data_IF_602013617703
#
_entry.id   IF_602013617703
#
_cell.length_a   1.000
_cell.length_b   1.000
_cell.length_c   1.000
_cell.angle_alpha   90.00
_cell.angle_beta   90.00
_cell.angle_gamma   90.00
#
_symmetry.space_group_name_H-M   'P 1'
#
loop_
_entity.id
_entity.type
_entity.pdbx_description
1 polymer ?
#
# COMPACT_ATOMS: atom_id res chain seq x y z
N UNK A 1 7.77 -16.39 -19.48
CA UNK A 1 6.98 -15.95 -18.68
C UNK A 1 7.43 -16.33 -17.26
N UNK A 2 8.12 -16.12 -16.43
CA UNK A 2 8.78 -16.74 -14.80
C UNK A 2 7.16 -16.57 -14.59
N UNK A 3 6.85 -17.61 -13.87
CA UNK A 3 5.85 -18.13 -12.75
C UNK A 3 6.02 -17.07 -11.97
N UNK A 4 4.72 -16.08 -11.52
CA UNK A 4 4.91 -15.19 -10.18
C UNK A 4 4.99 -16.33 -8.25
N UNK A 5 5.60 -15.60 -7.99
CA UNK A 5 6.13 -16.29 -7.00
C UNK A 5 4.80 -16.82 -5.81
N UNK A 6 4.41 -17.77 -5.51
CA UNK A 6 2.81 -18.11 -5.39
C UNK A 6 3.42 -18.06 -3.62
N UNK A 7 2.22 -17.38 -3.19
CA UNK A 7 2.17 -17.27 -2.03
C UNK A 7 1.74 -18.45 -1.01
N UNK A 8 2.07 -18.48 0.35
CA UNK A 8 1.59 -20.11 0.82
C UNK A 8 0.16 -20.73 0.93
N UNK A 9 -0.78 -19.90 0.22
CA UNK A 9 -2.04 -20.50 0.00
C UNK A 9 -1.92 -20.56 -1.78
N UNK A 10 -0.93 -20.01 -2.78
CA UNK A 10 -1.50 -20.20 -3.98
C UNK A 10 -2.22 -18.58 -4.84
N UNK A 11 -2.31 -17.68 -4.02
CA UNK A 11 -3.31 -16.76 -4.34
C UNK A 11 -2.56 -15.68 -4.60
N UNK A 12 -2.93 -15.30 -6.07
CA UNK A 12 -2.02 -14.23 -6.55
C UNK A 12 -2.94 -13.16 -6.95
N UNK A 13 -2.56 -11.56 -6.57
CA UNK A 13 -3.17 -10.54 -6.63
C UNK A 13 -2.77 -9.73 -7.99
N UNK A 14 -3.27 -9.06 -8.75
CA UNK A 14 -2.65 -8.01 -9.79
C UNK A 14 -3.36 -6.97 -8.96
N UNK A 15 -2.74 -6.05 -8.92
CA UNK A 15 -2.72 -4.72 -8.84
C UNK A 15 -2.70 -3.78 -9.42
N UNK A 16 -4.01 -2.61 -9.62
CA UNK A 16 -3.58 -1.82 -11.35
C UNK A 16 -2.90 -0.88 -10.85
N UNK A 17 -2.29 -0.16 -11.57
CA UNK A 17 -1.14 0.75 -11.09
C UNK A 17 -1.93 2.25 -11.62
N UNK A 18 -2.33 2.96 -11.47
CA UNK A 18 -2.85 4.63 -12.05
C UNK A 18 -1.14 5.25 -12.51
N UNK A 19 -1.88 6.19 -13.35
CA UNK A 19 -0.85 6.95 -13.79
C UNK A 19 0.49 7.41 -12.94
N UNK A 20 -0.26 7.81 -11.56
CA UNK A 20 1.03 8.32 -10.78
C UNK A 20 1.82 7.31 -10.11
N UNK A 21 1.21 5.80 -10.20
CA UNK A 21 2.42 5.04 -9.45
C UNK A 21 3.36 4.48 -10.61
N UNK A 22 2.74 4.31 -11.86
CA UNK A 22 3.17 3.99 -12.83
C UNK A 22 4.64 5.29 -13.20
N UNK A 23 4.22 6.44 -12.86
CA UNK A 23 5.37 7.17 -13.57
C UNK A 23 6.31 7.05 -12.18
N UNK A 24 5.78 6.53 -11.10
CA UNK A 24 6.59 6.56 -9.82
C UNK A 24 7.74 5.39 -10.43
N UNK A 25 7.18 4.18 -10.65
CA UNK A 25 7.71 3.21 -11.32
C UNK A 25 8.64 3.46 -12.20
N UNK A 26 8.21 3.96 -13.30
CA UNK A 26 9.23 4.78 -14.34
C UNK A 26 10.87 5.20 -14.03
N UNK A 27 10.53 6.32 -13.12
CA UNK A 27 11.29 7.29 -12.36
C UNK A 27 12.36 6.29 -11.79
N UNK A 28 11.94 5.40 -11.61
CA UNK A 28 13.13 4.75 -10.55
C UNK A 28 13.75 3.47 -11.31
N UNK A 29 13.13 2.99 -12.66
CA UNK A 29 13.28 2.27 -13.71
C UNK A 29 14.86 2.81 -14.08
N UNK A 30 16.11 1.54 -13.92
CA UNK A 30 17.31 1.74 -14.47
C UNK A 30 17.28 1.62 -16.06
N UNK A 31 18.01 2.45 -16.29
CA UNK A 31 18.01 2.77 -18.53
C UNK A 31 18.24 0.86 -19.24
N UNK A 32 18.75 0.48 -18.27
CA UNK A 32 18.89 -1.43 -18.63
C UNK A 32 18.69 -2.19 -16.95
N UNK A 33 17.31 -2.75 -17.43
CA UNK A 33 16.97 -4.13 -16.11
C UNK A 33 16.21 -5.18 -16.96
N UNK A 34 15.96 -5.81 -16.26
CA UNK A 34 15.13 -7.20 -16.68
C UNK A 34 14.54 -7.71 -15.61
N UNK A 35 13.09 -8.47 -16.06
CA UNK A 35 12.46 -9.11 -15.06
C UNK A 35 13.32 -10.03 -13.60
N UNK A 36 14.63 -9.92 -13.58
CA UNK A 36 14.87 -11.12 -12.87
C UNK A 36 15.53 -9.99 -11.53
N UNK A 37 15.53 -8.16 -11.96
CA UNK A 37 16.33 -7.38 -10.85
C UNK A 37 14.61 -6.68 -10.00
N UNK A 38 15.45 -6.55 -8.96
CA UNK A 38 14.49 -5.51 -7.88
C UNK A 38 13.97 -4.08 -8.09
N UNK A 39 12.82 -4.36 -8.33
CA UNK A 39 12.04 -3.08 -7.91
C UNK A 39 12.42 -1.79 -7.31
N UNK A 40 13.08 -2.08 -6.03
CA UNK A 40 14.06 -1.63 -5.02
C UNK A 40 14.56 -2.41 -4.53
N UNK A 41 15.82 -2.11 -4.89
CA UNK A 41 17.24 -3.01 -4.35
C UNK A 41 17.50 -2.46 -2.73
N UNK A 42 18.43 -3.47 -2.05
CA UNK A 42 19.10 -2.91 -0.81
C UNK A 42 19.99 -1.57 -0.78
N UNK A 43 20.42 -1.01 -0.26
CA UNK A 43 21.38 -0.15 -0.17
C UNK A 43 22.89 -0.33 -0.49
N UNK A 44 23.14 -1.83 -0.41
CA UNK A 44 24.36 -2.42 -1.00
C UNK A 44 24.16 -3.65 -1.97
N UNK A 45 22.70 -2.88 -2.87
CA UNK A 45 22.21 -4.03 -3.93
C UNK A 45 21.93 -5.19 -3.47
N UNK A 46 21.00 -6.12 -4.14
CA UNK A 46 20.26 -7.69 -3.54
C UNK A 46 18.93 -6.98 -3.01
N UNK A 47 18.39 -7.89 -2.11
CA UNK A 47 16.39 -7.65 -1.81
C UNK A 47 16.95 -6.29 -0.57
N UNK A 48 16.11 -5.91 -0.75
CA UNK A 48 15.39 -5.17 -0.09
C UNK A 48 14.82 -5.53 0.91
N UNK A 49 15.48 -4.87 2.63
CA UNK A 49 15.02 -5.49 3.80
C UNK A 49 13.63 -4.45 4.30
N UNK A 50 12.66 -4.68 4.47
CA UNK A 50 11.66 -3.83 4.98
C UNK A 50 12.08 -3.81 6.18
N UNK A 51 12.80 -4.83 7.15
CA UNK A 51 13.38 -4.16 8.47
C UNK A 51 14.05 -2.71 8.89
N UNK A 52 14.69 -3.14 8.47
CA UNK A 52 16.57 -2.25 7.88
C UNK A 52 16.04 -0.59 7.24
N UNK A 53 14.85 -0.64 6.41
CA UNK A 53 14.21 0.26 5.68
C UNK A 53 13.34 0.62 6.76
N UNK A 54 12.36 0.37 7.78
CA UNK A 54 11.93 0.80 8.80
C UNK A 54 12.24 1.09 9.68
N UNK A 55 13.42 1.09 10.20
CA UNK A 55 13.90 1.45 11.59
C UNK A 55 15.47 2.29 11.27
N UNK A 56 16.19 2.11 10.06
CA UNK A 56 17.17 3.61 9.21
C UNK A 56 16.42 4.48 8.79
N UNK A 57 15.29 4.37 8.23
CA UNK A 57 14.41 5.25 7.25
C UNK A 57 13.58 5.71 7.42
N UNK A 58 12.55 4.99 7.16
CA UNK A 58 10.88 5.32 7.99
C UNK A 58 10.65 5.70 9.18
N UNK A 59 11.02 5.32 10.12
CA UNK A 59 10.76 5.85 11.70
C UNK A 59 11.25 7.09 12.01
N UNK A 60 13.25 7.31 11.47
CA UNK A 60 13.15 8.71 11.59
C UNK A 60 12.45 9.99 11.07
N UNK A 61 11.95 9.40 9.58
CA UNK A 61 11.31 10.18 9.06
C UNK A 61 10.33 10.74 9.57
N UNK A 62 9.67 9.65 10.05
CA UNK A 62 8.03 9.67 10.20
C UNK A 62 7.68 10.45 11.74
N UNK A 63 8.88 10.27 12.48
CA UNK A 63 9.54 11.17 14.02
C UNK A 63 9.52 12.57 13.46
N UNK A 64 10.48 12.89 12.75
CA UNK A 64 11.44 14.18 12.33
C UNK A 64 9.25 14.82 11.71
N UNK A 65 9.00 14.17 11.05
CA UNK A 65 7.67 14.99 10.54
C UNK A 65 6.39 14.97 11.82
N UNK A 66 6.59 14.64 13.03
CA UNK A 66 5.96 14.51 13.96
C UNK A 66 6.30 15.84 14.54
N UNK A 67 7.47 15.75 15.05
CA UNK A 67 8.12 17.26 15.28
C UNK A 67 8.12 18.05 14.90
N UNK A 68 7.66 18.17 13.36
CA UNK A 68 7.41 19.22 12.54
C UNK A 68 5.83 19.56 12.68
N UNK A 69 5.10 19.10 13.34
CA UNK A 69 3.71 19.13 13.28
C UNK A 69 3.25 18.79 12.43
N UNK A 70 3.52 17.70 11.11
CA UNK A 70 3.06 17.71 10.06
C UNK A 70 2.25 16.68 10.18
N UNK A 71 2.44 15.28 11.27
CA UNK A 71 1.66 14.56 11.87
C UNK A 71 1.44 14.22 13.41
N UNK A 72 0.49 13.92 14.04
CA UNK A 72 0.52 14.50 15.46
C UNK A 72 0.84 12.37 16.05
N UNK A 73 1.20 11.88 15.59
CA UNK A 73 1.71 10.68 16.28
C UNK A 73 3.11 9.94 15.47
N UNK A 74 3.52 8.73 15.78
CA UNK A 74 4.15 8.21 14.78
C UNK A 74 3.33 6.58 14.46
N UNK A 75 3.51 7.11 12.85
CA UNK A 75 2.39 5.98 11.86
C UNK A 75 4.09 5.03 11.22
N UNK A 76 3.68 3.50 11.56
CA UNK A 76 4.21 2.59 11.13
C UNK A 76 4.21 2.26 9.07
N UNK A 77 4.89 2.19 8.40
CA UNK A 77 4.39 1.91 6.97
C UNK A 77 3.28 1.02 6.68
N UNK A 78 2.93 0.37 7.97
CA UNK A 78 1.33 -0.24 7.84
C UNK A 78 0.12 0.43 8.06
N UNK A 79 0.33 1.99 8.26
CA UNK A 79 -0.36 2.71 7.98
C UNK A 79 -0.73 3.41 6.97
N UNK A 80 0.32 2.94 5.92
CA UNK A 80 -0.55 3.32 4.97
C UNK A 80 -1.07 2.47 4.11
N UNK A 81 -1.03 1.64 4.59
CA UNK A 81 -2.32 0.10 4.06
C UNK A 81 -3.82 0.79 4.39
N UNK A 82 -3.76 0.97 5.94
CA UNK A 82 -4.81 1.31 6.24
C UNK A 82 -5.18 2.50 6.06
N UNK A 83 -4.32 3.80 5.54
CA UNK A 83 -5.10 5.28 4.90
C UNK A 83 -5.53 4.63 3.24
N UNK A 84 -5.22 4.01 2.87
CA UNK A 84 -5.33 3.33 1.27
C UNK A 84 -6.62 2.93 1.03
N UNK A 85 -7.12 1.91 2.43
CA UNK A 85 -8.64 1.25 2.42
C UNK A 85 -9.50 2.03 2.84
N UNK A 86 -8.78 2.66 3.79
CA UNK A 86 -10.13 3.58 4.46
C UNK A 86 -10.41 5.31 2.90
N UNK A 87 -9.36 5.28 2.34
CA UNK A 87 -9.85 6.00 1.33
C UNK A 87 -10.12 5.79 0.21
N UNK A 88 -9.82 4.12 -0.33
CA UNK A 88 -10.61 4.21 -1.32
C UNK A 88 -11.63 3.55 -1.53
N UNK A 89 -12.67 3.08 -0.16
CA UNK A 89 -13.81 2.98 0.71
C UNK A 89 -14.30 4.51 0.03
N UNK A 90 -13.73 5.23 0.97
CA UNK A 90 -14.55 6.82 0.87
C UNK A 90 -14.50 7.70 -0.24
N UNK A 91 -13.57 7.14 -1.44
CA UNK A 91 -13.81 7.70 -2.80
C UNK A 91 -14.71 5.92 -4.06
N UNK A 92 -15.44 5.24 -2.78
CA UNK A 92 -16.66 4.88 -3.78
C UNK A 92 -16.33 3.30 -3.81
N UNK A 93 -15.04 2.99 -4.00
CA UNK A 93 -14.46 1.82 -4.21
C UNK A 93 -15.45 0.38 -3.71
N UNK A 94 -15.37 -1.02 -4.64
CA UNK A 94 -16.42 -1.57 -3.59
C UNK A 94 -15.56 -2.38 -2.73
N UNK A 95 -16.23 -2.64 -1.78
CA UNK A 95 -15.91 -3.60 -0.58
C UNK A 95 -15.01 -5.01 -1.05
N UNK A 96 -15.58 -5.50 -2.24
CA UNK A 96 -14.64 -7.03 -2.80
C UNK A 96 -13.49 -6.37 -3.45
N UNK A 97 -13.81 -5.52 -4.32
CA UNK A 97 -12.61 -5.21 -4.74
C UNK A 97 -11.43 -4.66 -3.73
N UNK A 98 -11.88 -3.49 -2.94
CA UNK A 98 -10.73 -3.38 -1.51
C UNK A 98 -10.12 -4.65 -1.01
N UNK A 99 -11.16 -5.49 -0.78
CA UNK A 99 -10.57 -7.08 -0.26
C UNK A 99 -9.35 -7.53 -1.33
N UNK A 100 -9.78 -7.56 -2.42
CA UNK A 100 -8.78 -8.22 -3.53
C UNK A 100 -7.58 -7.22 -3.67
N UNK A 101 -7.60 -6.30 -3.71
CA UNK A 101 -6.57 -5.51 -4.27
C UNK A 101 -5.25 -5.41 -2.41
N UNK A 102 -6.41 -5.53 -1.25
CA UNK A 102 -5.76 -5.18 -0.15
C UNK A 102 -4.94 -6.61 0.30
N UNK A 103 -5.41 -7.97 -0.03
CA UNK A 103 -5.54 -9.07 0.43
C UNK A 103 -6.07 -9.22 1.81
N UNK A 104 -7.19 -8.34 2.26
CA UNK A 104 -7.83 -8.87 3.78
C UNK A 104 -9.31 -8.90 3.44
N UNK A 105 -9.87 -9.79 4.43
CA UNK A 105 -11.16 -10.23 4.43
C UNK A 105 -12.43 -8.89 4.71
N UNK A 106 -13.35 -8.92 3.74
CA UNK A 106 -14.21 -8.04 3.82
C UNK A 106 -14.83 -7.93 5.05
N UNK A 107 -14.88 -8.93 5.83
CA UNK A 107 -15.08 -8.61 7.34
C UNK A 107 -14.35 -8.02 8.33
N UNK A 108 -13.09 -8.24 8.02
CA UNK A 108 -12.12 -7.37 8.37
C UNK A 108 -12.28 -5.69 7.91
N UNK A 109 -12.66 -5.73 6.72
CA UNK A 109 -12.91 -4.31 5.90
C UNK A 109 -14.20 -3.49 6.80
N UNK A 110 -15.68 -4.38 6.89
CA UNK A 110 -16.68 -4.05 7.34
C UNK A 110 -16.55 -3.32 8.96
N UNK A 111 -15.73 -3.99 9.58
CA UNK A 111 -15.77 -4.47 11.11
C UNK A 111 -14.78 -2.72 11.32
N UNK A 112 -13.50 -2.46 10.53
CA UNK A 112 -13.03 -1.52 10.99
C UNK A 112 -12.65 -0.35 9.89
N UNK A 113 -12.87 -0.33 9.08
CA UNK A 113 -13.19 0.85 7.87
C UNK A 113 -14.28 1.36 7.31
N UNK A 114 -15.53 0.57 7.47
CA UNK A 114 -16.28 1.38 6.12
C UNK A 114 -17.79 1.86 7.46
N UNK A 115 -17.17 1.78 9.01
CA UNK A 115 -17.82 2.49 9.96
C UNK A 115 -17.73 3.94 10.45
N UNK A 116 -16.32 4.40 9.48
CA UNK A 116 -16.03 5.62 9.46
C UNK A 116 -16.39 6.78 8.88
N UNK A 117 -16.87 6.28 7.73
CA UNK A 117 -17.07 7.07 6.50
C UNK A 117 -18.55 7.03 5.84
N UNK A 118 -19.40 7.35 6.59
CA UNK A 118 -20.71 7.15 6.19
C UNK A 118 -21.19 8.88 6.08
N UNK A 119 -21.70 8.91 4.65
CA UNK A 119 -22.75 9.70 3.91
C UNK A 119 -23.72 8.87 3.85
N UNK A 120 -24.72 9.12 4.47
CA UNK A 120 -26.02 8.49 4.40
C UNK A 120 -27.31 9.36 3.44
N UNK A 121 -26.93 8.90 2.61
CA UNK A 121 -28.45 9.86 1.85
C UNK A 121 -29.13 8.34 1.34
N UNK A 122 -30.73 8.79 2.02
CA UNK A 122 -31.58 8.20 1.72
C UNK A 122 -32.11 8.53 0.43
N UNK A 123 -32.61 7.38 -0.64
CA UNK A 123 -32.98 7.41 -2.17
C UNK A 123 -34.49 7.92 -1.73
N UNK A 124 -35.50 8.37 -2.49
CA UNK A 124 -36.74 8.74 -2.90
C UNK A 124 -37.26 7.56 -3.79
N UNK A 125 -38.24 7.40 -3.32
CA UNK A 125 -38.71 6.24 -4.43
C UNK A 125 -40.35 6.24 -4.94
#
# INVERSE_FOLDING_TARGET
MTEPQRTKNGKITRFPCNHRLQNLLKLQQPSRCTHADFVFPGAMGGRFDYHNFQTRHWKPTVKSLRERGFVAFYLSQYHARHTFITEALRAGMDVAEVSYLCRVSTTVIYRHYLGRSRIITVPEF
#
